data_IF_173727726131
#
_entry.id   IF_173727726131
#
_cell.length_a   1.000
_cell.length_b   1.000
_cell.length_c   1.000
_cell.angle_alpha   90.00
_cell.angle_beta   90.00
_cell.angle_gamma   90.00
#
_symmetry.space_group_name_H-M   'P 1'
#
loop_
_entity.id
_entity.type
_entity.pdbx_description
1 polymer ?
#
# COMPACT_ATOMS: atom_id res chain seq x y z
N UNK A 1 30.11 -0.63 -10.85
CA UNK A 1 29.18 0.75 -10.71
C UNK A 1 27.97 0.29 -9.97
N UNK A 2 27.39 0.57 -8.66
CA UNK A 2 26.14 0.61 -8.11
C UNK A 2 25.05 1.09 -9.40
N UNK A 3 24.01 0.49 -9.80
CA UNK A 3 22.86 1.47 -9.84
C UNK A 3 22.46 1.87 -8.79
N UNK A 4 21.84 2.80 -8.80
CA UNK A 4 21.25 3.92 -7.50
C UNK A 4 19.89 3.25 -7.69
N UNK A 5 19.01 2.95 -6.56
CA UNK A 5 17.95 2.25 -6.48
C UNK A 5 16.84 3.45 -6.37
N UNK A 6 15.95 4.26 -7.32
CA UNK A 6 15.50 4.71 -6.98
C UNK A 6 14.46 4.52 -5.85
N UNK A 7 13.47 5.70 -4.97
CA UNK A 7 12.74 5.35 -4.00
C UNK A 7 11.45 4.82 -4.42
N UNK A 8 10.90 4.12 -4.06
CA UNK A 8 9.72 3.27 -4.44
C UNK A 8 8.58 4.23 -3.84
N UNK A 9 7.73 4.57 -4.34
CA UNK A 9 6.51 5.36 -4.72
C UNK A 9 5.26 4.86 -3.07
N UNK A 10 5.02 3.72 -3.97
CA UNK A 10 4.58 2.37 -3.03
C UNK A 10 4.89 1.70 -2.45
N UNK A 11 4.97 1.23 -1.25
CA UNK A 11 4.97 0.30 -0.12
C UNK A 11 4.31 -0.37 0.41
N UNK A 12 4.40 -1.80 0.65
CA UNK A 12 3.91 -2.43 1.10
C UNK A 12 4.49 -2.75 2.52
N UNK A 13 3.37 -2.42 3.63
CA UNK A 13 3.21 -2.46 5.17
C UNK A 13 3.06 -3.61 5.57
N UNK A 14 1.98 -4.40 5.25
CA UNK A 14 1.43 -5.57 5.58
C UNK A 14 0.99 -6.58 4.58
N UNK A 15 1.47 -8.26 5.02
CA UNK A 15 0.54 -8.93 4.22
C UNK A 15 0.40 -10.10 5.36
N UNK A 16 -0.86 -10.46 4.81
CA UNK A 16 -1.79 -11.45 5.69
C UNK A 16 -1.87 -12.86 4.23
N UNK A 17 -2.04 -13.99 4.76
CA UNK A 17 -2.15 -15.19 3.75
C UNK A 17 -0.75 -15.32 3.13
N UNK A 18 -0.98 -17.09 2.31
CA UNK A 18 0.05 -17.58 1.98
C UNK A 18 -0.36 -18.13 0.33
N UNK A 19 -1.57 -17.88 -0.26
CA UNK A 19 -2.07 -17.89 -1.45
C UNK A 19 -2.44 -17.36 -2.09
N UNK A 20 -3.53 -17.08 -1.49
CA UNK A 20 -4.28 -15.76 -1.45
C UNK A 20 -4.10 -14.55 -0.50
N UNK A 21 -3.69 -13.49 -0.97
CA UNK A 21 -2.84 -12.15 -0.46
C UNK A 21 -4.00 -11.07 0.12
N UNK A 22 -3.84 -10.67 1.55
CA UNK A 22 -4.44 -9.04 1.53
C UNK A 22 -3.27 -8.28 2.09
N UNK A 23 -3.00 -7.47 1.46
CA UNK A 23 -1.98 -6.72 1.73
C UNK A 23 -2.44 -5.13 1.88
N UNK A 24 -1.72 -4.47 2.76
CA UNK A 24 -2.00 -2.99 3.28
C UNK A 24 -1.07 -2.55 2.26
N UNK A 25 -0.50 -1.65 1.53
CA UNK A 25 0.39 -0.58 0.69
C UNK A 25 -0.10 1.27 0.92
N UNK A 26 1.51 1.62 1.13
CA UNK A 26 1.09 3.50 1.34
C UNK A 26 1.98 4.10 0.30
N UNK A 27 1.31 4.70 -0.33
CA UNK A 27 1.69 6.12 -1.36
C UNK A 27 2.57 6.80 -0.76
N UNK A 28 3.57 6.96 -0.43
CA UNK A 28 4.77 7.91 0.27
C UNK A 28 4.61 9.30 -0.87
N UNK A 29 4.01 9.31 -1.45
CA UNK A 29 3.77 10.72 -2.12
C UNK A 29 2.87 11.55 -1.30
N UNK A 30 1.32 11.07 -1.14
CA UNK A 30 0.26 11.23 -0.30
C UNK A 30 -0.27 10.80 0.89
N UNK A 31 0.56 9.82 1.51
CA UNK A 31 0.16 9.14 2.51
C UNK A 31 -0.93 7.93 2.27
N UNK A 32 -1.83 7.94 0.86
CA UNK A 32 -2.77 7.38 1.42
C UNK A 32 -2.56 5.69 1.54
N UNK A 33 -3.47 5.25 1.98
CA UNK A 33 -3.01 3.70 2.64
C UNK A 33 -4.24 2.77 1.64
N UNK A 34 -3.61 1.76 0.72
CA UNK A 34 -4.24 0.89 0.16
C UNK A 34 -4.87 -0.65 1.03
N UNK A 35 -5.59 -1.23 0.53
CA UNK A 35 -5.92 -2.46 0.65
C UNK A 35 -6.03 -2.89 -0.52
N UNK A 36 -5.05 -4.24 -0.71
CA UNK A 36 -4.91 -4.82 -2.10
C UNK A 36 -5.49 -6.22 -1.80
N UNK A 37 -6.24 -7.05 -2.19
CA UNK A 37 -6.28 -8.43 -1.83
C UNK A 37 -6.63 -9.51 -3.57
N UNK A 38 -5.50 -10.21 -3.17
CA UNK A 38 -6.20 -11.28 -4.46
C UNK A 38 -5.90 -12.17 -4.15
N UNK A 39 -6.62 -13.43 -4.38
CA UNK A 39 -7.10 -14.80 -5.26
C UNK A 39 -7.22 -15.21 -5.98
N UNK A 40 -6.23 -16.34 -6.55
CA UNK A 40 -6.45 -17.16 -7.82
C UNK A 40 -5.75 -15.81 -8.87
N UNK A 41 -6.49 -16.02 -9.75
CA UNK A 41 -5.78 -15.07 -10.95
C UNK A 41 -6.30 -13.65 -10.65
N UNK A 42 -7.28 -12.98 -9.88
CA UNK A 42 -7.86 -11.74 -9.73
C UNK A 42 -7.52 -11.41 -8.45
N UNK A 43 -7.51 -9.71 -8.71
CA UNK A 43 -7.18 -9.18 -7.32
C UNK A 43 -8.07 -7.58 -7.45
N UNK A 44 -8.22 -7.31 -6.53
CA UNK A 44 -8.73 -5.42 -6.68
C UNK A 44 -7.84 -4.76 -5.89
N UNK A 45 -7.82 -3.11 -5.72
CA UNK A 45 -7.06 -2.40 -5.23
C UNK A 45 -8.36 -1.46 -4.45
N UNK A 46 -8.38 -1.07 -3.19
CA UNK A 46 -9.37 -0.34 -3.02
C UNK A 46 -8.42 0.91 -1.43
N UNK A 47 -9.13 2.38 -1.91
CA UNK A 47 -8.72 2.67 -0.15
C UNK A 47 -8.81 2.42 0.71
N UNK A 48 -8.40 2.22 1.87
CA UNK A 48 -8.64 2.52 2.87
C UNK A 48 -9.02 3.83 3.81
N UNK A 49 -10.37 3.65 3.91
CA UNK A 49 -11.31 4.76 4.31
C UNK A 49 -11.71 4.42 5.98
N UNK A 50 -11.68 6.23 6.68
CA UNK A 50 -12.13 6.35 8.08
C UNK A 50 -13.56 5.86 8.18
N UNK A 51 -14.39 6.05 9.13
CA UNK A 51 -15.41 5.98 9.61
C UNK A 51 -16.17 7.39 8.73
N UNK A 52 -15.85 8.02 8.55
CA UNK A 52 -16.48 9.09 8.01
C UNK A 52 -16.34 9.28 6.14
N UNK A 53 -15.56 8.33 5.83
CA UNK A 53 -15.23 8.00 4.42
C UNK A 53 -14.19 8.47 3.87
N UNK A 54 -12.89 9.09 4.40
CA UNK A 54 -11.77 9.70 4.43
C UNK A 54 -11.20 8.74 4.37
N UNK A 55 -10.02 8.89 2.90
CA UNK A 55 -9.04 8.24 2.95
C UNK A 55 -7.75 8.21 3.97
N UNK A 56 -7.68 6.90 4.72
CA UNK A 56 -6.17 6.58 6.34
C UNK A 56 -5.68 7.59 5.45
N UNK A 57 -4.46 8.08 5.98
CA UNK A 57 -3.62 8.88 5.69
C UNK A 57 -2.16 8.61 6.73
N UNK A 58 -1.30 7.91 6.01
CA UNK A 58 0.35 8.02 7.12
C UNK A 58 1.19 9.41 7.01
N UNK A 59 1.08 9.49 7.61
CA UNK A 59 2.10 10.55 8.28
C UNK A 59 3.48 10.68 6.96
N UNK A 60 3.46 10.96 6.12
CA UNK A 60 5.12 11.35 5.41
C UNK A 60 5.79 12.44 5.95
N UNK A 61 6.92 11.40 6.83
CA UNK A 61 7.63 11.84 7.36
C UNK A 61 8.56 12.56 6.17
N UNK A 62 9.43 13.30 5.45
CA UNK A 62 10.39 13.72 4.70
C UNK A 62 11.73 13.68 5.69
N UNK A 63 12.51 12.77 5.40
CA UNK A 63 13.97 12.90 6.31
C UNK A 63 14.90 13.77 5.50
#
# INVERSE_FOLDING_TARGET
>A
MAKEKKPQRFIKQHTDGSFSGNEIWVDRETGVNYFFHASGYAGGLTVLLDREGKPIITPIIKS
#
